data_IF_687299337241
#
_entry.id   IF_687299337241
#
_cell.length_a   1.000
_cell.length_b   1.000
_cell.length_c   1.000
_cell.angle_alpha   90.00
_cell.angle_beta   90.00
_cell.angle_gamma   90.00
#
_symmetry.space_group_name_H-M   'P 1'
#
loop_
_entity.id
_entity.type
_entity.pdbx_description
1 polymer ?
#
# COMPACT_ATOMS: atom_id res chain seq x y z
N UNK A 1 -42.71 16.18 21.10
CA UNK A 1 -41.46 16.51 21.86
C UNK A 1 -39.80 16.90 21.04
N UNK A 2 -39.68 18.20 20.94
CA UNK A 2 -38.84 18.76 20.12
C UNK A 2 -37.94 19.20 21.31
N UNK A 3 -36.41 18.31 21.64
CA UNK A 3 -35.34 19.67 20.66
C UNK A 3 -34.31 18.17 20.67
N UNK A 4 -33.30 18.38 19.70
CA UNK A 4 -32.02 19.75 19.63
C UNK A 4 -31.26 19.27 18.08
N UNK A 5 -31.50 20.77 17.92
CA UNK A 5 -30.62 21.54 16.77
C UNK A 5 -29.61 20.78 16.60
N UNK A 6 -29.21 20.38 15.44
CA UNK A 6 -28.09 19.94 14.50
C UNK A 6 -27.11 21.31 14.90
N UNK A 7 -26.40 21.33 15.80
CA UNK A 7 -25.33 21.97 15.56
C UNK A 7 -24.22 21.45 14.15
N UNK A 8 -24.63 22.40 12.99
CA UNK A 8 -23.55 22.24 12.40
C UNK A 8 -22.49 23.65 13.03
N UNK A 9 -21.20 22.66 13.20
CA UNK A 9 -20.34 23.56 14.23
C UNK A 9 -19.61 24.08 12.58
N UNK A 10 -19.11 25.00 12.93
CA UNK A 10 -18.37 25.89 11.67
C UNK A 10 -16.80 25.47 11.58
N UNK A 11 -16.57 23.98 11.95
CA UNK A 11 -15.53 23.56 11.16
C UNK A 11 -14.73 23.30 10.07
N UNK A 12 -15.49 23.21 9.01
CA UNK A 12 -15.01 22.95 7.60
C UNK A 12 -13.68 24.64 7.57
N UNK A 13 -13.39 25.04 7.67
CA UNK A 13 -12.22 25.38 7.49
C UNK A 13 -11.17 25.10 8.01
N UNK A 14 -11.35 24.53 9.27
CA UNK A 14 -10.06 23.70 9.99
C UNK A 14 -10.15 22.44 9.52
N UNK A 15 -10.99 21.60 9.14
CA UNK A 15 -11.47 20.28 8.42
C UNK A 15 -10.30 20.73 7.00
N UNK A 16 -10.75 21.41 6.28
CA UNK A 16 -9.75 21.78 4.35
C UNK A 16 -8.12 21.96 5.03
N UNK A 17 -7.45 22.70 5.88
CA UNK A 17 -6.62 22.86 6.39
C UNK A 17 -5.70 21.60 6.89
N UNK A 18 -6.38 20.88 7.94
CA UNK A 18 -6.52 19.86 8.81
C UNK A 18 -5.52 18.78 8.20
N UNK A 19 -5.68 18.43 7.02
CA UNK A 19 -5.60 17.29 6.18
C UNK A 19 -4.49 17.36 5.63
N UNK A 20 -3.78 18.87 5.50
CA UNK A 20 -2.24 18.96 4.99
C UNK A 20 -1.55 18.88 6.03
N UNK A 21 -1.57 18.64 7.41
CA UNK A 21 -1.14 18.48 8.73
C UNK A 21 -1.21 16.89 9.07
N UNK A 22 -2.16 16.38 8.50
CA UNK A 22 -2.47 14.94 8.55
C UNK A 22 -1.62 14.05 8.11
N UNK A 23 -0.76 13.02 8.96
CA UNK A 23 0.35 12.02 8.61
C UNK A 23 -0.33 11.13 7.40
N UNK A 24 -1.45 10.63 7.54
CA UNK A 24 -2.21 9.87 6.71
C UNK A 24 -2.16 10.57 5.01
N UNK A 25 -2.31 11.98 4.68
CA UNK A 25 -2.33 12.38 3.64
C UNK A 25 -0.86 12.24 2.84
N UNK A 26 0.51 12.27 4.09
CA UNK A 26 1.65 12.09 3.01
C UNK A 26 1.50 10.69 2.87
N UNK A 27 1.07 9.64 3.74
CA UNK A 27 0.99 8.24 3.18
C UNK A 27 0.56 7.89 1.80
N UNK A 28 -1.17 8.22 1.97
CA UNK A 28 -1.94 7.92 0.46
C UNK A 28 -0.21 9.15 -0.53
N UNK A 29 0.13 10.30 -0.29
CA UNK A 29 1.25 10.65 -1.68
C UNK A 29 2.25 9.91 -1.62
N UNK A 30 2.82 9.33 -0.75
CA UNK A 30 3.59 8.52 -0.52
C UNK A 30 3.25 7.18 -1.50
N UNK A 31 1.92 6.68 -1.41
CA UNK A 31 1.64 5.37 -2.28
C UNK A 31 1.15 5.44 -3.84
N UNK A 32 0.78 6.83 -3.79
CA UNK A 32 0.75 7.39 -5.34
C UNK A 32 2.16 7.77 -6.15
N UNK A 33 2.93 8.29 -5.38
CA UNK A 33 4.59 8.12 -5.92
C UNK A 33 5.31 6.41 -6.05
N UNK A 34 4.71 5.84 -5.62
CA UNK A 34 4.98 4.63 -5.38
C UNK A 34 4.59 3.89 -6.77
N UNK A 35 3.17 4.25 -6.76
CA UNK A 35 2.38 3.25 -7.98
C UNK A 35 3.40 3.65 -9.61
N UNK A 36 4.36 4.67 -9.86
CA UNK A 36 4.80 5.36 -10.44
C UNK A 36 5.76 4.23 -10.77
N UNK A 37 6.80 3.97 -9.86
CA UNK A 37 7.56 2.73 -10.36
C UNK A 37 6.87 1.46 -10.93
N UNK A 38 5.50 1.02 -9.27
CA UNK A 38 5.00 -0.10 -9.34
C UNK A 38 4.41 -0.65 -10.82
N UNK A 39 3.40 0.43 -11.14
CA UNK A 39 2.64 0.63 -12.37
C UNK A 39 3.35 -0.01 -13.39
N UNK A 40 4.54 0.53 -13.30
CA UNK A 40 5.30 0.41 -14.85
C UNK A 40 5.93 -1.17 -14.47
N UNK A 41 6.44 -1.72 -13.36
CA UNK A 41 7.27 -2.81 -13.40
C UNK A 41 5.85 -4.21 -13.45
N UNK A 42 4.65 -3.80 -12.84
CA UNK A 42 3.74 -4.62 -12.98
C UNK A 42 3.24 -4.45 -14.15
N UNK A 43 2.66 -3.11 -14.85
CA UNK A 43 2.31 -3.49 -15.89
C UNK A 43 3.03 -4.05 -17.18
N UNK A 44 4.34 -3.51 -17.40
CA UNK A 44 5.13 -3.85 -18.35
C UNK A 44 5.00 -5.57 -18.74
N UNK A 45 5.51 -6.26 -17.69
CA UNK A 45 5.20 -7.24 -17.67
C UNK A 45 4.01 -8.29 -18.78
N UNK A 46 3.15 -7.56 -17.60
CA UNK A 46 1.64 -7.83 -17.90
C UNK A 46 1.05 -7.53 -19.46
N UNK A 47 1.48 -6.41 -20.35
CA UNK A 47 1.47 -5.84 -21.16
C UNK A 47 2.09 -6.84 -22.31
N UNK A 48 3.33 -6.61 -22.43
CA UNK A 48 4.03 -7.89 -22.89
C UNK A 48 3.65 -8.99 -23.18
N UNK A 49 3.56 -9.76 -21.96
CA UNK A 49 3.19 -11.25 -21.61
C UNK A 49 2.38 -11.82 -22.16
N UNK A 50 1.10 -10.63 -21.62
CA UNK A 50 -0.09 -11.20 -22.62
C UNK A 50 -0.10 -10.82 -24.13
N UNK A 51 0.92 -9.75 -25.02
CA UNK A 51 0.63 -9.48 -26.50
C UNK A 51 1.25 -10.40 -26.75
N UNK A 52 2.30 -11.04 -26.39
CA UNK A 52 3.35 -12.11 -27.01
C UNK A 52 3.01 -13.31 -26.64
N UNK A 53 2.81 -13.51 -25.40
CA UNK A 53 1.90 -14.61 -24.64
C UNK A 53 0.80 -15.60 -26.01
N UNK A 54 -0.04 -14.63 -26.32
CA UNK A 54 -1.80 -14.88 -27.15
C UNK A 54 -0.58 -14.83 -28.60
N UNK A 55 0.25 -14.30 -29.16
CA UNK A 55 0.99 -13.84 -30.30
C UNK A 55 1.56 -15.28 -30.79
N UNK A 56 2.64 -15.55 -29.57
CA UNK A 56 3.72 -16.76 -30.18
C UNK A 56 2.37 -18.30 -29.26
N UNK A 57 1.06 -18.12 -29.10
CA UNK A 57 -0.03 -19.12 -28.05
C UNK A 57 0.24 -20.34 -29.97
N UNK A 58 0.09 -19.63 -31.21
CA UNK A 58 0.20 -20.96 -32.31
C UNK A 58 1.27 -21.43 -32.33
N UNK A 59 2.57 -20.87 -32.00
CA UNK A 59 3.59 -21.89 -31.71
C UNK A 59 3.90 -22.40 -30.50
N UNK A 60 2.43 -22.90 -29.84
CA UNK A 60 2.61 -23.35 -28.15
C UNK A 60 3.59 -22.70 -27.17
N UNK A 61 4.64 -21.83 -27.63
CA UNK A 61 5.67 -21.12 -26.73
C UNK A 61 5.05 -20.18 -25.87
N UNK A 62 3.98 -19.30 -26.62
CA UNK A 62 3.11 -18.52 -26.16
C UNK A 62 2.27 -18.86 -24.97
N UNK A 63 1.96 -20.37 -24.30
CA UNK A 63 1.24 -21.32 -23.23
C UNK A 63 2.18 -20.92 -22.45
N UNK A 64 3.61 -21.03 -22.23
CA UNK A 64 4.34 -21.27 -20.99
C UNK A 64 4.33 -19.60 -20.47
N UNK A 65 4.50 -18.75 -21.73
CA UNK A 65 4.67 -17.11 -21.47
C UNK A 65 3.55 -16.82 -20.87
N UNK A 66 2.11 -17.22 -21.02
CA UNK A 66 1.46 -16.65 -20.36
C UNK A 66 1.06 -16.91 -18.97
N UNK A 67 1.23 -18.42 -19.21
CA UNK A 67 1.36 -18.89 -17.42
C UNK A 67 1.99 -17.99 -16.62
N UNK A 68 3.21 -17.73 -17.36
CA UNK A 68 4.19 -16.92 -16.20
C UNK A 68 3.88 -15.55 -16.17
N UNK A 69 3.36 -15.27 -16.82
CA UNK A 69 1.99 -13.68 -16.73
C UNK A 69 0.79 -13.40 -16.04
N UNK A 70 0.45 -14.24 -15.87
CA UNK A 70 -0.89 -14.86 -14.87
C UNK A 70 0.11 -15.25 -13.57
N UNK A 71 0.52 -16.44 -13.17
CA UNK A 71 1.43 -16.52 -12.24
C UNK A 71 2.09 -15.17 -11.87
N UNK A 72 2.61 -14.09 -12.60
CA UNK A 72 3.31 -12.70 -12.27
C UNK A 72 2.61 -11.64 -11.43
N UNK A 73 1.18 -11.79 -12.25
CA UNK A 73 0.32 -11.08 -11.22
C UNK A 73 -0.29 -10.95 -9.85
N UNK A 74 -0.13 -12.73 -9.05
CA UNK A 74 -0.21 -12.90 -8.05
C UNK A 74 0.87 -12.42 -7.27
N UNK A 75 2.34 -12.56 -7.80
CA UNK A 75 3.40 -12.32 -7.09
C UNK A 75 3.02 -10.57 -6.82
N UNK A 76 2.43 -9.68 -7.61
CA UNK A 76 2.56 -8.31 -8.01
C UNK A 76 1.14 -8.12 -6.83
N UNK A 77 0.52 -9.17 -6.94
CA UNK A 77 -0.86 -8.50 -6.08
C UNK A 77 -0.49 -9.21 -4.63
N UNK A 78 0.52 -9.81 -4.07
CA UNK A 78 1.03 -10.24 -3.06
C UNK A 78 1.73 -8.60 -2.36
N UNK A 79 2.74 -8.45 -3.09
CA UNK A 79 3.91 -7.26 -2.96
C UNK A 79 2.70 -5.78 -2.72
N UNK A 80 1.56 -5.73 -3.54
CA UNK A 80 0.67 -4.35 -3.34
C UNK A 80 -0.50 -4.63 -2.02
N UNK A 81 -0.47 -6.20 -1.46
CA UNK A 81 -1.17 -6.05 -0.26
C UNK A 81 -0.36 -5.48 1.05
N UNK A 82 1.26 -6.15 0.80
CA UNK A 82 1.96 -5.12 2.37
C UNK A 82 2.34 -3.66 1.67
N UNK A 83 2.28 -2.68 0.58
CA UNK A 83 2.45 -1.61 0.34
C UNK A 83 0.70 -0.97 0.63
N UNK A 84 -0.11 -1.35 0.49
CA UNK A 84 -1.46 -0.81 0.73
C UNK A 84 -1.86 -1.08 2.37
N UNK A 85 -1.38 -1.96 2.66
CA UNK A 85 -1.81 -2.20 4.31
C UNK A 85 -0.84 -1.35 5.31
N UNK A 86 0.27 -1.17 4.75
CA UNK A 86 1.62 -0.43 5.22
C UNK A 86 1.16 1.01 5.30
N UNK A 87 0.76 1.72 3.69
CA UNK A 87 0.49 3.19 3.55
C UNK A 87 -1.20 3.60 3.39
N UNK A 88 -1.83 2.96 2.89
CA UNK A 88 -3.37 3.14 3.09
C UNK A 88 -4.33 3.07 4.67
N UNK A 89 -3.83 1.99 4.87
CA UNK A 89 -4.40 1.29 6.57
C UNK A 89 -5.42 0.62 6.07
N UNK A 90 -5.62 0.11 5.16
CA UNK A 90 -6.63 -1.26 5.12
C UNK A 90 -5.79 -2.44 5.57
N UNK A 91 -6.45 -3.47 6.12
CA UNK A 91 -5.54 -4.56 6.39
C UNK A 91 -6.50 -6.26 5.25
N UNK A 92 -5.63 -5.86 4.32
CA UNK A 92 -5.60 -7.13 3.36
C UNK A 92 -5.08 -8.63 3.63
N UNK A 93 -5.74 -9.96 3.87
CA UNK A 93 -5.72 -10.57 4.12
C UNK A 93 -5.08 -11.35 3.28
N UNK A 94 -3.97 -12.66 3.13
CA UNK A 94 -3.44 -13.58 1.86
C UNK A 94 -4.48 -14.62 1.57
N UNK A 95 -4.48 -14.86 0.25
CA UNK A 95 -6.05 -15.71 -0.01
C UNK A 95 -5.54 -17.09 0.22
N UNK A 96 -6.42 -17.66 0.39
CA UNK A 96 -6.19 -19.26 0.97
C UNK A 96 -7.16 -20.21 0.28
N UNK A 97 -7.12 -20.03 -1.17
CA UNK A 97 -8.39 -20.31 -2.05
C UNK A 97 -7.20 -21.75 -2.80
N UNK A 98 -6.01 -21.84 -2.96
CA UNK A 98 -5.11 -22.49 -3.66
C UNK A 98 -4.85 -23.55 -2.75
N UNK A 99 -5.41 -24.99 -2.80
CA UNK A 99 -5.06 -25.96 -1.65
C UNK A 99 -4.10 -26.88 -2.94
N UNK A 100 -2.84 -27.38 -3.38
CA UNK A 100 -2.48 -27.96 -3.92
C UNK A 100 -3.00 -29.09 -3.20
N UNK A 101 -3.18 -30.28 -4.37
CA UNK A 101 -3.78 -31.53 -4.38
C UNK A 101 -2.24 -32.24 -4.00
N UNK A 102 -2.30 -33.42 -2.82
CA UNK A 102 -1.88 -34.11 -2.08
C UNK A 102 -0.66 -34.82 -3.06
N UNK A 103 -1.42 -35.33 -4.39
CA UNK A 103 -0.86 -36.20 -5.54
C UNK A 103 -1.42 -35.92 -6.67
N UNK A 104 -1.11 -34.34 -7.02
CA UNK A 104 -1.37 -33.71 -8.05
C UNK A 104 0.05 -33.51 -8.74
N UNK A 105 0.43 -34.06 -9.79
CA UNK A 105 1.27 -33.38 -10.56
C UNK A 105 1.72 -31.94 -10.97
N UNK A 106 2.32 -31.35 -11.61
CA UNK A 106 2.91 -29.90 -12.24
C UNK A 106 1.26 -29.23 -13.03
N UNK A 107 0.68 -30.11 -13.76
CA UNK A 107 -0.37 -29.72 -14.39
C UNK A 107 -1.56 -29.56 -13.18
N UNK A 108 -2.00 -30.48 -12.41
CA UNK A 108 -2.64 -30.48 -11.49
C UNK A 108 -3.20 -28.84 -10.80
N UNK A 109 -1.26 -28.20 -10.20
CA UNK A 109 -1.34 -27.26 -9.57
C UNK A 109 -1.73 -26.22 -10.03
N UNK A 110 -1.28 -26.40 -11.59
CA UNK A 110 -0.96 -24.95 -12.75
C UNK A 110 -2.93 -25.00 -12.63
N UNK A 111 -3.77 -26.34 -12.70
CA UNK A 111 -5.06 -26.27 -12.72
C UNK A 111 -5.42 -25.48 -11.69
N UNK A 112 -5.43 -26.05 -10.06
CA UNK A 112 -5.69 -25.20 -9.18
C UNK A 112 -5.93 -23.65 -9.26
N UNK A 113 -4.43 -23.48 -9.35
CA UNK A 113 -4.52 -21.70 -9.48
C UNK A 113 -5.11 -21.06 -10.71
N UNK A 114 -5.38 -21.55 -11.95
CA UNK A 114 -5.93 -20.74 -12.32
C UNK A 114 -7.36 -21.08 -12.15
N UNK A 115 -8.10 -22.20 -11.92
CA UNK A 115 -9.18 -22.10 -11.35
C UNK A 115 -9.82 -21.26 -10.13
N UNK A 116 -8.53 -20.86 -9.30
CA UNK A 116 -8.44 -20.11 -7.96
C UNK A 116 -8.80 -18.70 -8.38
N UNK A 117 -10.26 -18.22 -7.48
CA UNK A 117 -10.57 -16.77 -8.00
C UNK A 117 -9.83 -15.48 -7.69
N UNK A 118 -8.96 -15.92 -6.45
CA UNK A 118 -7.69 -15.01 -6.31
C UNK A 118 -6.81 -14.49 -7.75
N UNK A 119 -6.44 -15.88 -8.08
CA UNK A 119 -5.71 -15.02 -9.35
C UNK A 119 -6.73 -14.45 -10.51
N UNK A 120 -7.69 -14.39 -10.74
CA UNK A 120 -8.41 -13.27 -11.66
C UNK A 120 -8.81 -12.14 -11.26
N UNK A 121 -8.94 -12.01 -9.65
CA UNK A 121 -9.11 -10.93 -9.14
C UNK A 121 -7.79 -10.24 -9.01
N UNK A 122 -6.70 -10.92 -8.70
CA UNK A 122 -4.77 -10.51 -8.81
C UNK A 122 -4.94 -10.04 -10.55
N UNK A 123 -5.32 -10.63 -11.10
CA UNK A 123 -4.68 -10.09 -12.58
C UNK A 123 -5.98 -8.64 -12.85
N UNK A 124 -7.47 -8.88 -12.26
CA UNK A 124 -7.95 -7.67 -12.57
C UNK A 124 -7.14 -6.20 -11.52
N UNK A 125 -7.35 -6.27 -10.80
CA UNK A 125 -5.85 -5.95 -9.86
C UNK A 125 -5.12 -4.78 -10.39
N UNK A 126 -4.09 -5.99 -11.02
CA UNK A 126 -3.10 -5.53 -12.08
C UNK A 126 -3.55 -4.51 -12.84
N UNK A 127 -4.62 -5.18 -14.24
CA UNK A 127 -4.96 -4.64 -14.99
C UNK A 127 -5.29 -3.07 -14.64
N UNK A 128 -6.29 -3.09 -13.19
CA UNK A 128 -6.66 -1.51 -12.85
C UNK A 128 -5.74 -0.70 -12.47
N UNK A 129 -4.40 -1.49 -12.09
CA UNK A 129 -3.69 -0.29 -11.40
C UNK A 129 -2.53 0.29 -12.39
N UNK A 130 -2.73 0.02 -13.79
CA UNK A 130 -2.64 0.60 -14.73
C UNK A 130 -2.71 1.99 -14.82
N UNK A 131 -3.98 2.02 -14.67
CA UNK A 131 -4.79 3.64 -14.73
C UNK A 131 -4.49 4.29 -13.08
N UNK A 132 -4.29 3.74 -12.43
CA UNK A 132 -3.77 4.14 -11.28
C UNK A 132 -2.63 5.14 -11.47
N UNK A 133 -1.63 3.70 -12.03
CA UNK A 133 -0.41 4.94 -12.54
C UNK A 133 -0.40 5.97 -13.44
N UNK A 134 -1.14 5.95 -14.67
CA UNK A 134 -1.75 6.88 -14.89
C UNK A 134 -2.26 8.18 -14.55
N UNK A 135 -3.18 8.27 -13.58
CA UNK A 135 -3.60 9.37 -12.76
C UNK A 135 -2.65 9.89 -11.81
N UNK A 136 -1.39 8.84 -11.11
CA UNK A 136 -0.69 9.21 -10.60
C UNK A 136 0.43 9.88 -11.31
N UNK A 137 0.80 9.44 -12.06
CA UNK A 137 1.73 10.48 -13.37
C UNK A 137 1.01 11.85 -13.62
N UNK A 138 -0.19 12.07 -14.08
CA UNK A 138 -0.74 13.68 -13.76
C UNK A 138 -1.02 13.97 -12.53
N UNK A 139 -1.05 13.26 -11.23
CA UNK A 139 -0.60 14.13 -9.99
C UNK A 139 0.98 14.55 -9.61
N UNK A 140 2.02 13.90 -9.98
CA UNK A 140 2.95 13.89 -9.91
C UNK A 140 3.20 15.14 -10.96
N UNK A 141 2.47 15.73 -12.29
CA UNK A 141 2.85 16.79 -12.45
C UNK A 141 2.53 18.10 -12.33
N UNK A 142 1.37 18.07 -11.53
CA UNK A 142 0.24 19.13 -11.10
C UNK A 142 1.38 19.13 -10.00
N UNK A 143 1.79 18.58 -8.95
CA UNK A 143 2.68 18.63 -7.77
C UNK A 143 3.78 19.09 -8.54
N UNK A 144 4.14 18.67 -9.37
CA UNK A 144 5.63 19.74 -9.68
C UNK A 144 5.55 21.21 -10.26
N UNK A 145 4.13 21.08 -11.29
CA UNK A 145 3.64 22.57 -11.34
C UNK A 145 3.52 23.55 -9.86
N UNK A 146 2.43 22.82 -9.13
CA UNK A 146 2.13 23.56 -8.08
C UNK A 146 3.51 24.05 -7.02
N UNK A 147 4.74 23.22 -7.08
CA UNK A 147 5.78 24.05 -6.25
C UNK A 147 6.48 25.08 -7.40
N UNK A 148 7.02 24.60 -8.45
CA UNK A 148 7.24 25.68 -9.17
C UNK A 148 6.68 27.25 -9.02
N UNK A 149 5.40 27.00 -8.84
CA UNK A 149 4.34 28.26 -8.63
C UNK A 149 4.52 28.49 -7.31
N UNK A 150 4.61 28.49 -6.44
CA UNK A 150 5.04 27.92 -4.92
C UNK A 150 6.32 28.90 -4.08
N UNK A 151 7.87 28.33 -5.15
CA UNK A 151 8.77 28.97 -5.55
C UNK A 151 8.82 30.00 -5.73
N UNK A 152 7.65 30.93 -6.47
CA UNK A 152 7.80 31.87 -7.72
C UNK A 152 8.70 33.26 -6.85
N UNK A 153 8.49 33.61 -5.69
CA UNK A 153 9.21 34.57 -5.29
C UNK A 153 10.47 34.14 -5.20
N UNK A 154 11.38 33.32 -5.02
CA UNK A 154 12.86 32.55 -5.18
C UNK A 154 13.39 32.85 -6.40
N UNK A 155 13.03 32.62 -7.62
CA UNK A 155 13.33 32.47 -9.02
C UNK A 155 12.51 33.50 -9.68
N UNK A 156 12.20 34.51 -9.41
CA UNK A 156 11.54 35.79 -10.12
C UNK A 156 12.95 36.64 -10.52
N UNK A 157 12.83 36.87 -11.82
CA UNK A 157 11.79 37.35 -12.68
C UNK A 157 12.28 35.38 -13.95
N UNK A 158 10.78 35.88 -14.48
CA UNK A 158 10.44 34.29 -15.00
C UNK A 158 9.98 34.27 -16.13
N UNK A 159 9.56 34.03 -17.17
CA UNK A 159 8.89 33.89 -18.08
C UNK A 159 8.80 32.27 -18.32
N UNK A 160 7.33 32.00 -18.27
CA UNK A 160 6.84 30.57 -18.69
C UNK A 160 6.45 30.44 -19.91
N UNK A 161 6.82 29.88 -20.85
CA UNK A 161 6.26 29.28 -22.50
C UNK A 161 5.14 28.41 -22.39
N UNK A 162 3.74 29.02 -21.89
CA UNK A 162 2.44 28.51 -22.41
C UNK A 162 1.88 27.19 -23.12
N UNK A 163 1.90 27.95 -23.82
CA UNK A 163 2.11 27.74 -25.76
C UNK A 163 2.02 28.60 -26.65
N UNK A 164 2.18 28.39 -27.81
CA UNK A 164 2.85 28.97 -28.97
C UNK A 164 1.35 28.88 -30.10
N UNK A 165 0.78 29.61 -30.19
CA UNK A 165 -0.32 30.13 -30.98
C UNK A 165 0.10 31.21 -32.28
N UNK A 166 0.29 30.30 -33.43
CA UNK A 166 0.22 31.47 -34.44
C UNK A 166 1.36 31.90 -34.14
N UNK A 167 2.89 31.34 -34.08
CA UNK A 167 4.31 31.78 -33.87
C UNK A 167 4.40 32.87 -32.45
N UNK A 168 2.84 33.24 -31.83
CA UNK A 168 3.47 34.47 -31.01
C UNK A 168 3.37 33.30 -29.64
N UNK A 169 4.27 32.90 -28.79
CA UNK A 169 4.50 32.33 -27.64
C UNK A 169 3.48 32.70 -26.55
N UNK A 170 2.09 32.59 -26.15
CA UNK A 170 1.78 32.62 -25.42
C UNK A 170 2.39 32.87 -23.78
N UNK A 171 3.40 33.74 -23.56
CA UNK A 171 3.82 33.58 -22.04
C UNK A 171 3.50 34.07 -20.89
N UNK A 172 3.35 33.12 -19.49
CA UNK A 172 3.02 33.83 -18.46
C UNK A 172 4.37 34.53 -17.98
N UNK A 173 4.17 36.08 -17.86
CA UNK A 173 5.15 36.47 -16.92
C UNK A 173 5.03 36.56 -15.86
N UNK A 174 5.56 36.63 -14.77
CA UNK A 174 6.03 36.95 -13.61
C UNK A 174 7.01 38.19 -13.32
N UNK A 175 6.07 39.35 -13.84
CA UNK A 175 7.04 40.58 -13.93
C UNK A 175 7.60 41.34 -12.70
N UNK A 176 6.65 41.42 -11.51
CA UNK A 176 6.77 42.16 -10.86
C UNK A 176 7.10 41.11 -9.37
N UNK A 177 7.25 41.62 -8.24
CA UNK A 177 7.27 41.13 -6.77
C UNK A 177 6.38 41.11 -6.38
N UNK A 178 5.12 41.66 -6.14
CA UNK A 178 4.08 41.36 -5.99
C UNK A 178 3.29 40.74 -6.35
N UNK A 179 3.46 40.25 -8.47
CA UNK A 179 2.95 39.41 -8.62
C UNK A 179 3.66 38.26 -8.63
N UNK A 180 5.14 37.64 -7.77
CA UNK A 180 5.40 37.05 -7.21
C UNK A 180 4.31 36.26 -5.50
N UNK A 181 4.44 36.99 -5.28
CA UNK A 181 3.59 36.60 -3.98
C UNK A 181 2.19 36.39 -3.78
N UNK A 182 1.83 36.75 -5.28
CA UNK A 182 0.06 36.54 -5.33
C UNK A 182 0.24 35.19 -6.26
N UNK A 183 1.52 34.29 -7.03
CA UNK A 183 1.39 33.17 -7.57
C UNK A 183 1.90 32.53 -6.04
N UNK A 184 2.88 32.75 -5.31
CA UNK A 184 2.73 31.93 -4.22
C UNK A 184 1.00 31.92 -3.40
N UNK A 185 0.68 32.80 -3.50
CA UNK A 185 -0.84 32.53 -2.99
C UNK A 185 -1.53 31.49 -3.66
N UNK A 186 -1.87 31.44 -5.05
CA UNK A 186 -2.43 30.66 -5.96
C UNK A 186 -1.99 29.08 -5.48
N UNK A 187 -0.58 28.78 -5.35
CA UNK A 187 0.05 27.55 -5.72
C UNK A 187 -0.44 27.30 -4.18
N UNK A 188 -0.36 28.20 -3.03
CA UNK A 188 -0.73 27.72 -1.79
C UNK A 188 -2.44 27.10 -1.65
N UNK A 189 -3.37 27.72 -2.65
CA UNK A 189 -4.78 27.31 -2.47
C UNK A 189 -4.48 25.83 -3.13
N UNK A 190 -3.98 25.72 -4.57
CA UNK A 190 -3.74 24.74 -5.20
C UNK A 190 -3.16 23.49 -4.89
N UNK A 191 -2.02 24.04 -3.86
CA UNK A 191 -1.82 22.61 -3.20
C UNK A 191 -2.47 22.32 -2.16
N UNK A 192 -3.52 22.71 -1.26
CA UNK A 192 -4.32 22.57 -0.39
C UNK A 192 -5.36 21.39 -1.66
N UNK A 193 -5.77 22.15 -2.53
CA UNK A 193 -6.94 21.21 -3.33
C UNK A 193 -6.31 19.87 -4.02
N UNK A 194 -4.97 19.75 -4.16
CA UNK A 194 -3.71 18.58 -4.42
C UNK A 194 -3.96 17.82 -3.44
N UNK A 195 -4.18 18.14 -2.11
CA UNK A 195 -3.74 17.27 -1.03
C UNK A 195 -4.73 16.65 -1.08
N UNK A 196 -6.32 16.97 -1.26
CA UNK A 196 -7.64 16.80 -1.00
C UNK A 196 -7.91 15.49 -2.43
N UNK A 197 -7.52 15.87 -3.65
CA UNK A 197 -7.14 14.95 -4.53
C UNK A 197 -6.73 13.59 -4.81
N UNK A 198 -5.48 13.82 -3.93
CA UNK A 198 -4.35 12.86 -3.91
C UNK A 198 -4.91 12.01 -2.90
N UNK A 199 -5.92 12.38 -1.46
CA UNK A 199 -6.64 11.41 -0.50
C UNK A 199 -7.36 10.79 -1.31
N UNK A 200 -8.50 11.36 -1.79
CA UNK A 200 -9.48 10.96 -2.80
C UNK A 200 -9.38 10.05 -3.48
N UNK A 201 -8.23 9.94 -4.42
CA UNK A 201 -7.66 9.23 -5.12
C UNK A 201 -6.85 7.74 -4.80
N UNK A 202 -6.26 7.62 -3.30
CA UNK A 202 -5.30 7.05 -2.64
C UNK A 202 -6.88 6.41 -2.03
N UNK A 203 -8.09 7.03 -1.15
CA UNK A 203 -9.54 6.22 -1.53
C UNK A 203 -9.31 5.01 -2.11
N UNK A 204 -9.83 5.81 -3.19
CA UNK A 204 -10.04 4.85 -4.57
C UNK A 204 -8.77 3.39 -4.60
N UNK A 205 -8.03 3.68 -4.70
CA UNK A 205 -6.79 2.55 -4.72
C UNK A 205 -7.11 2.16 -3.68
N UNK A 206 -7.38 2.27 -2.54
CA UNK A 206 -7.67 1.04 -1.38
C UNK A 206 -8.94 0.49 -1.43
N UNK A 207 -9.87 0.83 -2.07
CA UNK A 207 -11.17 0.53 -2.00
C UNK A 207 -11.41 -0.55 -2.88
N UNK A 208 -10.39 -0.12 -4.32
CA UNK A 208 -9.77 -1.43 -5.36
C UNK A 208 -8.80 -2.56 -4.41
N UNK A 209 -8.11 -1.82 -3.91
CA UNK A 209 -7.26 -2.59 -3.19
C UNK A 209 -8.52 -3.90 -2.24
N UNK A 210 -9.25 -3.30 -1.31
CA UNK A 210 -9.96 -4.42 -1.01
C UNK A 210 -10.99 -5.15 -1.92
N UNK A 211 -11.79 -4.37 -2.72
CA UNK A 211 -12.17 -5.21 -3.48
C UNK A 211 -11.87 -6.55 -4.20
N UNK A 212 -10.87 -6.34 -4.62
CA UNK A 212 -10.45 -7.12 -5.36
C UNK A 212 -8.89 -8.25 -4.83
N UNK A 213 -8.55 -7.61 -3.74
CA UNK A 213 -7.27 -8.93 -3.12
C UNK A 213 -7.71 -9.16 -1.75
N UNK A 214 -8.70 -8.45 -1.15
CA UNK A 214 -9.11 -9.18 0.26
C UNK A 214 -9.39 -10.55 -0.10
N UNK A 215 -9.14 -11.42 0.65
CA UNK A 215 -9.37 -12.69 0.83
C UNK A 215 -10.86 -13.00 1.93
N UNK A 216 -11.96 -12.84 0.74
CA UNK A 216 -13.02 -12.75 1.40
C UNK A 216 -13.47 -14.53 2.30
N UNK A 217 -13.57 -13.92 3.43
CA UNK A 217 -13.79 -14.99 4.67
C UNK A 217 -15.53 -14.47 3.99
N UNK A 218 -16.58 -13.62 3.12
CA UNK A 218 -17.49 -13.19 3.14
C UNK A 218 -18.68 -14.68 2.40
N UNK A 219 -17.50 -15.50 1.36
CA UNK A 219 -17.93 -16.68 0.82
C UNK A 219 -18.22 -17.78 2.00
N UNK A 220 -17.45 -17.92 2.99
CA UNK A 220 -17.51 -18.82 3.85
C UNK A 220 -18.55 -18.10 4.66
N UNK A 221 -18.44 -16.91 5.06
CA UNK A 221 -19.53 -16.49 6.58
C UNK A 221 -20.95 -16.83 5.92
N UNK A 222 -21.35 -16.25 4.63
CA UNK A 222 -22.66 -16.14 3.83
C UNK A 222 -23.17 -17.44 3.70
N UNK A 223 -22.21 -18.59 3.49
CA UNK A 223 -22.58 -20.53 3.81
C UNK A 223 -22.34 -20.95 4.85
N UNK A 224 -21.61 -20.45 5.83
CA UNK A 224 -21.91 -20.17 7.25
C UNK A 224 -23.16 -20.29 7.92
N UNK A 225 -23.61 -18.88 7.78
CA UNK A 225 -24.72 -18.15 8.20
C UNK A 225 -25.59 -18.58 7.47
N UNK A 226 -25.95 -19.38 6.22
CA UNK A 226 -27.00 -20.29 5.72
C UNK A 226 -26.95 -21.52 5.86
N UNK A 227 -26.27 -22.55 6.85
CA UNK A 227 -25.85 -23.24 7.33
C UNK A 227 -26.44 -23.73 8.54
N UNK A 228 -26.56 -22.23 9.90
CA UNK A 228 -26.63 -22.29 10.91
C UNK A 228 -28.47 -22.16 11.15
N UNK A 229 -29.28 -22.10 10.15
CA UNK A 229 -30.60 -21.66 10.34
C UNK A 229 -31.34 -23.32 10.54
N UNK A 230 -31.03 -24.31 10.54
CA UNK A 230 -31.37 -25.55 10.83
C UNK A 230 -31.27 -25.99 12.37
N UNK A 231 -32.23 -25.39 13.33
CA UNK A 231 -32.08 -25.60 14.42
C UNK A 231 -33.71 -25.48 15.19
N UNK A 232 -34.72 -26.46 15.14
CA UNK A 232 -36.08 -26.89 14.83
C UNK A 232 -35.97 -25.97 16.87
N UNK A 233 -37.30 -25.71 16.92
CA UNK A 233 -37.31 -24.75 17.97
C UNK A 233 -37.87 -26.44 19.31
N UNK A 234 -37.19 -26.45 19.88
CA UNK A 234 -37.36 -27.07 21.27
C UNK A 234 -38.45 -26.87 21.99
N UNK A 235 -39.45 -27.62 21.62
CA UNK A 235 -40.50 -27.61 22.39
C UNK A 235 -40.14 -28.38 23.88
N UNK A 236 -40.34 -27.38 24.59
CA UNK A 236 -40.25 -27.68 26.10
C UNK A 236 -40.85 -29.15 26.49
N UNK A 237 -39.52 -30.29 27.46
CA UNK A 237 -40.40 -30.88 28.19
C UNK A 237 -40.27 -30.94 29.59
N UNK A 238 -41.20 -30.66 29.94
CA UNK A 238 -41.23 -30.98 31.52
C UNK A 238 -41.05 -31.56 32.40
N UNK A 239 -40.19 -31.74 33.46
CA UNK A 239 -40.17 -33.21 34.50
C UNK A 239 -39.12 -33.72 34.46
N UNK A 240 -38.24 -33.96 35.02
CA UNK A 240 -38.46 -34.37 36.38
C UNK A 240 -37.44 -34.44 36.97
N UNK A 241 -37.55 -33.43 37.94
CA UNK A 241 -36.10 -33.52 39.50
C UNK A 241 -35.90 -35.14 40.24
N UNK A 242 -35.04 -35.94 40.23
CA UNK A 242 -34.58 -36.87 41.66
C UNK A 242 -32.95 -36.52 41.67
N UNK A 243 -33.10 -36.42 43.05
CA UNK A 243 -31.70 -35.96 43.96
C UNK A 243 -30.92 -36.74 43.64
N UNK A 244 -29.58 -36.17 44.28
CA UNK A 244 -28.58 -37.16 44.29
C UNK A 244 -28.30 -37.83 45.19
N UNK A 245 -27.00 -38.71 45.05
CA UNK A 245 -25.88 -38.48 46.41
C UNK A 245 -24.90 -38.00 46.30
N UNK A 246 -24.35 -37.26 46.55
CA UNK A 246 -22.62 -37.24 47.62
C UNK A 246 -22.06 -38.30 47.51
N UNK A 247 -20.77 -38.07 47.35
CA UNK A 247 -19.44 -38.84 47.81
C UNK A 247 -18.10 -37.58 47.80
N UNK A 248 -18.20 -37.18 48.84
CA UNK A 248 -16.56 -36.23 49.22
C UNK A 248 -15.13 -37.71 49.29
N UNK A 249 -13.99 -37.15 48.82
CA UNK A 249 -12.99 -37.59 49.36
C UNK A 249 -11.92 -36.83 49.06
N UNK A 250 -11.56 -36.43 50.43
CA UNK A 250 -10.11 -35.40 50.18
C UNK A 250 -8.91 -36.78 50.47
N UNK A 251 -7.99 -35.66 50.45
CA UNK A 251 -6.65 -36.53 51.51
C UNK A 251 -5.56 -37.41 50.07
N UNK A 252 -4.38 -36.19 49.98
CA UNK A 252 -3.26 -36.24 51.02
C UNK A 252 -2.10 -37.26 50.35
N UNK A 253 -1.14 -36.93 49.92
CA UNK A 253 0.51 -36.92 50.40
C UNK A 253 1.41 -37.02 49.94
N UNK A 254 2.45 -36.78 49.75
CA UNK A 254 3.62 -36.76 49.57
C UNK A 254 4.62 -36.95 48.28
N UNK A 255 5.11 -36.12 47.78
CA UNK A 255 6.85 -35.45 48.17
C UNK A 255 8.03 -36.48 47.56
N UNK A 256 8.49 -36.01 46.98
CA UNK A 256 10.04 -36.08 47.19
C UNK A 256 11.14 -35.25 46.06
N UNK A 257 11.75 -34.52 47.57
CA UNK A 257 12.99 -33.54 46.62
C UNK A 257 13.96 -34.73 46.01
N UNK A 258 14.72 -34.06 45.61
CA UNK A 258 15.86 -33.57 45.91
C UNK A 258 17.01 -33.23 44.96
N UNK A 259 17.88 -32.16 43.99
CA UNK A 259 18.98 -31.65 44.62
C UNK A 259 19.23 -30.89 43.48
N UNK A 260 19.69 -29.62 44.42
CA UNK A 260 20.63 -28.45 44.48
C UNK A 260 21.72 -28.84 45.09
N UNK A 261 23.14 -28.18 44.85
CA UNK A 261 23.42 -26.88 44.92
C UNK A 261 24.73 -26.78 44.34
N UNK A 262 25.07 -25.72 43.50
CA UNK A 262 26.64 -24.71 43.94
C UNK A 262 27.63 -25.23 42.92
N UNK A 263 28.55 -24.11 42.22
CA UNK A 263 29.12 -23.05 42.87
C UNK A 263 29.69 -22.51 41.49
N UNK A 264 29.64 -20.83 41.72
CA UNK A 264 31.03 -19.94 41.80
C UNK A 264 31.80 -19.86 40.34
N UNK A 265 31.81 -18.74 40.13
CA UNK A 265 32.80 -17.79 38.52
C UNK A 265 32.66 -16.59 38.64
N UNK A 266 32.64 -15.67 39.60
CA UNK A 266 33.21 -14.11 38.81
C UNK A 266 34.19 -14.25 38.04
N UNK A 267 34.16 -12.97 37.60
CA UNK A 267 34.97 -12.23 37.02
C UNK A 267 34.97 -11.17 35.60
N UNK A 268 34.76 -10.29 35.57
CA UNK A 268 35.32 -9.06 34.91
C UNK A 268 35.66 -9.30 33.45
N UNK A 269 35.62 -7.63 33.12
CA UNK A 269 36.14 -7.36 31.20
C UNK A 269 37.87 -7.09 30.88
N UNK A 270 37.83 -7.82 29.80
CA UNK A 270 38.95 -6.75 29.62
C UNK A 270 38.92 -5.55 28.51
N UNK A 271 39.59 -4.56 29.02
CA UNK A 271 39.64 -3.18 27.68
C UNK A 271 41.50 -3.12 27.73
N UNK A 272 41.72 -2.09 27.30
CA UNK A 272 43.25 -1.61 26.45
C UNK A 272 43.83 -2.84 25.75
N UNK A 273 44.65 -1.74 25.00
CA UNK A 273 44.92 -0.53 24.59
C UNK A 273 45.50 -0.42 23.08
N UNK A 274 44.83 0.61 22.79
CA UNK A 274 45.52 1.83 21.55
C UNK A 274 47.09 1.72 21.61
N UNK A 275 47.94 2.48 20.94
CA UNK A 275 47.81 3.70 19.88
C UNK A 275 48.77 3.59 18.65
N UNK A 276 48.00 4.48 17.81
CA UNK A 276 48.69 5.45 17.28
C UNK A 276 49.93 5.19 15.89
N UNK A 277 49.63 6.56 14.78
CA UNK A 277 50.37 7.23 13.70
C UNK A 277 50.42 6.12 12.41
N UNK A 278 50.13 7.05 11.53
CA UNK A 278 50.07 8.48 11.23
C UNK A 278 50.05 9.24 9.53
N UNK A 279 49.77 10.44 9.81
CA UNK A 279 49.88 11.01 8.45
C UNK A 279 48.59 11.03 7.38
N UNK A 280 48.32 12.43 7.18
CA UNK A 280 47.80 12.97 6.64
C UNK A 280 47.86 13.46 5.29
N UNK A 281 46.36 13.89 4.43
CA UNK A 281 46.03 14.53 3.62
C UNK A 281 47.00 15.57 3.23
N UNK A 282 46.91 16.43 1.30
CA UNK A 282 45.86 16.23 1.32
C UNK A 282 45.62 16.90 -0.20
N UNK A 283 44.58 16.82 -1.10
CA UNK A 283 43.70 17.84 -1.68
C UNK A 283 44.23 17.98 -3.31
N UNK A 284 43.14 18.42 -3.95
CA UNK A 284 42.16 17.94 -4.75
C UNK A 284 43.13 18.55 -6.73
N UNK A 285 42.43 17.57 -7.57
CA UNK A 285 43.03 18.60 -8.94
C UNK A 285 41.78 18.86 -9.15
N UNK A 286 41.89 20.59 -9.89
CA UNK A 286 40.96 21.37 -10.40
C UNK A 286 40.86 20.79 -11.45
N UNK A 287 40.04 20.35 -12.77
CA UNK A 287 39.94 20.45 -13.99
C UNK A 287 39.09 21.85 -14.43
N UNK A 288 40.04 22.81 -15.22
CA UNK A 288 39.80 24.16 -15.37
C UNK A 288 39.66 24.05 -16.97
N UNK A 289 38.93 24.95 -17.54
CA UNK A 289 38.47 25.36 -18.69
C UNK A 289 39.20 24.86 -19.69
N UNK A 290 39.10 24.88 -21.06
CA UNK A 290 39.83 25.68 -21.84
C UNK A 290 38.21 25.44 -23.36
N UNK A 291 37.93 27.22 -23.63
CA UNK A 291 37.43 27.57 -24.35
C UNK A 291 38.44 28.23 -25.58
N UNK A 292 38.45 27.74 -26.82
CA UNK A 292 38.68 28.38 -28.05
C UNK A 292 38.27 27.17 -29.43
N UNK A 293 37.65 27.89 -30.12
CA UNK A 293 37.66 27.74 -31.21
C UNK A 293 36.52 27.18 -32.05
#
# INVERSE_FOLDING_TARGET
MVPSTLRVRGDSAGDILGVVTDRQAYKNLCYLLLALPLGFIYGMPLLFGFTFGLFFSVLLIGIPILLATVFGTRLAAGLERIVANALLEVDLESPDDVRSPPDGGLLATIRAYLDAASTWRGLGFVLLKFWIWFVSILLLIALATILSVLTAPLHYPYEAELITVNDEPITWTIGTLPEAFLALGVGAILAVVFVHLSNGFAYVAGRMAVALLDGSSSAGDAAAEAGSTDDPPSVGSVGSRIAEPTAARLGDSRANGTEEPADAGTDEPMETDEPVDGSASPEPEAYVSDRSN
#
